data_IF_876696137181
#
_entry.id   IF_876696137181
#
_cell.length_a   1.000
_cell.length_b   1.000
_cell.length_c   1.000
_cell.angle_alpha   90.00
_cell.angle_beta   90.00
_cell.angle_gamma   90.00
#
_symmetry.space_group_name_H-M   'P 1'
#
loop_
_entity.id
_entity.type
_entity.pdbx_description
1 polymer ?
#
# COMPACT_ATOMS: atom_id res chain seq x y z
N UNK A 1 15.42 -4.27 8.88
CA UNK A 1 15.25 -4.89 7.76
C UNK A 1 15.34 -3.40 6.13
N UNK A 2 16.06 -3.59 5.24
CA UNK A 2 16.04 -2.34 4.64
C UNK A 2 16.13 -3.27 3.20
N UNK A 3 15.28 -2.36 1.99
CA UNK A 3 15.48 -2.73 0.54
C UNK A 3 16.53 -2.31 -0.02
N UNK A 4 17.05 -3.49 -0.62
CA UNK A 4 17.93 -2.93 -1.63
C UNK A 4 17.99 -1.88 -3.09
N UNK A 5 16.99 -1.98 -2.75
CA UNK A 5 16.22 -0.30 -3.76
C UNK A 5 16.29 0.92 -3.45
N UNK A 6 16.23 0.83 -1.85
CA UNK A 6 16.24 2.00 -1.02
C UNK A 6 17.55 2.65 -1.10
N UNK A 7 17.29 3.90 -1.09
CA UNK A 7 18.25 4.83 -0.91
C UNK A 7 18.46 6.16 0.47
N UNK A 8 19.21 5.34 1.56
CA UNK A 8 18.31 5.57 2.60
C UNK A 8 19.45 6.73 2.95
N UNK A 9 18.61 7.80 3.69
CA UNK A 9 19.58 8.74 4.76
C UNK A 9 20.43 8.30 5.68
N UNK A 10 21.90 9.33 5.49
CA UNK A 10 22.74 8.62 6.46
C UNK A 10 21.92 8.62 8.36
N UNK A 11 21.01 9.16 8.72
CA UNK A 11 20.07 9.52 9.83
C UNK A 11 19.01 8.28 9.72
N UNK A 12 18.85 7.60 8.81
CA UNK A 12 17.34 6.75 8.70
C UNK A 12 17.37 5.72 9.87
N UNK A 13 18.61 4.89 10.42
CA UNK A 13 18.56 3.71 11.40
C UNK A 13 18.36 4.64 12.81
N UNK A 14 18.79 5.70 13.00
CA UNK A 14 18.92 6.63 13.99
C UNK A 14 17.58 7.20 14.37
N UNK A 15 16.88 7.84 13.24
CA UNK A 15 15.22 8.12 13.20
C UNK A 15 14.70 6.75 13.72
N UNK A 16 14.78 5.96 12.99
CA UNK A 16 13.66 4.45 13.14
C UNK A 16 13.80 4.38 14.60
N UNK A 17 15.24 4.51 15.12
CA UNK A 17 15.56 4.04 16.62
C UNK A 17 14.64 5.17 17.39
N UNK A 18 14.86 6.18 17.29
CA UNK A 18 14.03 7.60 18.37
C UNK A 18 13.36 7.32 18.02
N UNK A 19 12.55 7.04 16.84
CA UNK A 19 10.93 6.70 16.85
C UNK A 19 10.54 5.74 17.29
N UNK A 20 11.19 4.10 17.29
CA UNK A 20 10.35 3.03 17.77
C UNK A 20 10.69 3.57 19.46
N UNK A 21 11.72 4.20 20.44
CA UNK A 21 12.21 4.61 21.52
C UNK A 21 10.40 5.77 22.13
N UNK A 22 10.73 6.18 21.04
CA UNK A 22 9.49 7.72 21.47
C UNK A 22 8.03 7.53 21.61
N UNK A 23 7.47 6.10 20.17
CA UNK A 23 6.35 5.71 20.39
C UNK A 23 6.29 4.63 21.32
N UNK A 24 7.22 3.95 21.68
CA UNK A 24 6.84 2.53 22.12
C UNK A 24 6.46 1.09 21.55
N UNK A 25 7.04 1.48 20.56
CA UNK A 25 6.69 0.69 19.08
C UNK A 25 8.01 -0.31 19.09
N UNK A 26 7.50 -1.28 18.97
CA UNK A 26 8.20 -3.16 19.08
C UNK A 26 8.34 -3.25 17.52
N UNK A 27 7.80 -2.32 15.90
CA UNK A 27 7.57 -2.35 14.67
C UNK A 27 7.86 -1.27 14.45
N UNK A 28 8.57 -0.93 14.18
CA UNK A 28 8.59 0.49 12.76
C UNK A 28 9.15 0.55 11.55
N UNK A 29 8.03 0.90 10.76
CA UNK A 29 7.93 0.80 9.20
C UNK A 29 7.57 2.55 8.55
N UNK A 30 8.16 2.78 7.36
CA UNK A 30 8.27 3.92 6.70
C UNK A 30 7.78 3.93 5.74
N UNK A 31 6.67 4.87 4.90
CA UNK A 31 6.38 5.18 3.68
C UNK A 31 7.52 6.09 3.13
N UNK A 32 8.14 5.14 2.70
CA UNK A 32 9.71 6.31 1.68
C UNK A 32 9.03 7.31 0.76
N UNK A 33 9.71 8.07 0.46
CA UNK A 33 9.57 8.86 -0.61
C UNK A 33 9.87 8.43 -1.94
N UNK A 34 8.85 8.31 -2.97
CA UNK A 34 8.84 7.58 -4.01
C UNK A 34 9.23 8.18 -5.08
N UNK A 35 10.36 7.76 -5.82
CA UNK A 35 11.08 8.32 -6.96
C UNK A 35 10.87 7.39 -8.06
N UNK A 36 9.87 7.95 -8.80
CA UNK A 36 9.42 7.44 -10.57
C UNK A 36 10.39 7.63 -11.61
N UNK A 37 10.01 6.19 -12.17
CA UNK A 37 11.58 6.32 -13.57
C UNK A 37 10.47 7.52 -14.32
N UNK A 38 11.17 8.00 -15.49
CA UNK A 38 10.88 8.83 -16.19
C UNK A 38 9.20 9.03 -17.21
N UNK A 39 9.30 7.87 -17.43
CA UNK A 39 8.26 6.99 -18.43
C UNK A 39 7.11 7.58 -17.80
N UNK A 40 6.06 7.98 -18.69
CA UNK A 40 4.52 8.18 -18.54
C UNK A 40 3.92 7.49 -17.71
N UNK A 41 3.90 6.04 -18.07
CA UNK A 41 3.34 5.13 -17.19
C UNK A 41 3.82 4.72 -16.16
N UNK A 42 4.81 4.99 -15.27
CA UNK A 42 4.95 4.61 -13.96
C UNK A 42 4.41 5.84 -13.19
N UNK A 43 3.99 6.96 -14.05
CA UNK A 43 3.41 8.51 -13.63
C UNK A 43 1.84 8.51 -13.68
N UNK A 44 1.05 7.42 -14.16
CA UNK A 44 0.04 7.24 -14.48
C UNK A 44 -0.23 6.01 -13.57
N UNK A 45 0.46 4.60 -13.59
CA UNK A 45 -0.27 3.68 -12.58
C UNK A 45 0.41 3.75 -11.13
N UNK A 46 1.47 3.95 -10.82
CA UNK A 46 1.86 4.31 -9.40
C UNK A 46 1.09 5.19 -8.55
N UNK A 47 0.51 5.75 -8.78
CA UNK A 47 -0.27 6.88 -7.84
C UNK A 47 -1.85 6.46 -7.86
N UNK A 48 -2.48 5.80 -9.01
CA UNK A 48 -3.53 5.35 -8.61
C UNK A 48 -3.22 3.73 -7.83
N UNK A 49 -2.45 2.78 -7.91
CA UNK A 49 -1.90 2.28 -7.38
C UNK A 49 -1.63 2.08 -5.73
N UNK A 50 -0.83 3.09 -5.51
CA UNK A 50 -0.42 3.80 -4.38
C UNK A 50 -1.86 4.02 -3.22
N UNK A 51 -2.94 4.80 -4.30
CA UNK A 51 -4.15 5.36 -3.79
C UNK A 51 -5.06 3.91 -2.94
N UNK A 52 -4.77 2.69 -3.72
CA UNK A 52 -5.52 1.55 -3.17
C UNK A 52 -5.17 1.09 -1.97
N UNK A 53 -3.79 1.25 -1.64
CA UNK A 53 -3.59 1.21 -0.13
C UNK A 53 -3.72 2.14 0.69
N UNK A 54 -4.05 3.55 0.40
CA UNK A 54 -4.33 4.80 1.31
C UNK A 54 -5.94 4.67 1.57
N UNK A 55 -6.54 3.92 0.35
CA UNK A 55 -8.34 3.86 0.65
C UNK A 55 -8.20 2.91 1.44
N UNK A 56 -8.00 1.34 1.78
CA UNK A 56 -8.25 0.17 2.35
C UNK A 56 -7.39 0.60 3.67
N UNK A 57 -5.81 1.63 4.26
CA UNK A 57 -5.12 1.10 5.07
C UNK A 57 -5.35 2.43 5.78
N UNK A 58 -5.27 3.45 5.26
CA UNK A 58 -5.28 4.94 5.76
C UNK A 58 -4.28 5.73 5.08
N UNK A 59 -3.91 6.91 5.26
CA UNK A 59 -2.82 7.29 5.35
C UNK A 59 -1.79 6.91 6.73
N UNK A 60 -0.33 6.78 6.52
CA UNK A 60 0.66 6.95 7.37
C UNK A 60 0.90 8.01 8.25
N UNK A 61 1.56 7.34 9.60
CA UNK A 61 1.17 8.01 10.63
C UNK A 61 0.86 8.13 11.66
N UNK A 62 0.40 6.25 11.93
CA UNK A 62 -0.04 5.86 12.93
C UNK A 62 0.25 5.18 13.95
N UNK A 63 0.54 4.54 15.40
CA UNK A 63 0.58 3.38 15.80
C UNK A 63 -0.14 3.08 16.69
N UNK A 64 -0.37 1.98 16.12
CA UNK A 64 -1.59 0.99 16.39
C UNK A 64 -1.41 -0.77 17.16
N UNK A 65 -2.28 -1.06 17.63
CA UNK A 65 -2.61 -2.61 18.18
C UNK A 65 -3.53 -3.38 17.60
N UNK A 66 -4.09 -2.91 16.38
CA UNK A 66 -5.28 -3.24 15.87
C UNK A 66 -4.68 -3.73 14.43
N UNK A 67 -4.82 -5.03 14.46
CA UNK A 67 -4.44 -6.02 13.19
C UNK A 67 -5.10 -5.94 11.73
N UNK A 68 -6.25 -5.22 11.72
CA UNK A 68 -7.27 -5.16 10.63
C UNK A 68 -7.50 -4.09 9.46
N UNK A 69 -6.54 -2.78 9.90
CA UNK A 69 -6.22 -2.10 9.07
C UNK A 69 -4.66 -1.68 9.04
N UNK A 70 -3.79 -2.24 9.26
CA UNK A 70 -2.47 -2.18 9.18
C UNK A 70 -1.63 -2.19 7.66
N UNK A 71 -1.08 -1.49 7.22
CA UNK A 71 -0.36 -1.59 6.47
C UNK A 71 1.30 -1.69 7.31
N UNK A 72 2.49 -2.24 6.70
CA UNK A 72 3.87 -2.46 6.94
C UNK A 72 4.46 -2.38 5.69
N UNK A 73 5.29 -1.60 5.43
CA UNK A 73 6.24 -1.41 4.77
C UNK A 73 7.20 -1.92 4.72
N UNK A 74 7.74 -3.05 4.03
CA UNK A 74 8.66 -4.21 4.12
C UNK A 74 10.10 -3.09 3.46
N UNK A 75 10.31 -2.50 2.94
CA UNK A 75 11.32 -1.36 1.97
C UNK A 75 12.11 -0.91 3.45
N UNK A 76 11.50 -0.60 4.25
CA UNK A 76 12.49 -0.12 5.61
C UNK A 76 11.46 -0.36 7.24
N UNK A 77 12.34 -1.43 7.65
CA UNK A 77 11.31 -1.75 8.98
C UNK A 77 12.24 -2.13 10.14
N UNK A 78 12.09 -1.69 11.02
CA UNK A 78 13.06 -1.89 12.53
C UNK A 78 12.27 -2.61 13.40
N UNK A 79 12.37 -3.75 14.06
CA UNK A 79 12.10 -4.35 14.74
C UNK A 79 12.66 -5.03 15.76
N UNK A 80 12.41 -4.67 17.05
CA UNK A 80 12.47 -5.09 18.09
C UNK A 80 12.80 -6.66 18.73
N UNK A 81 13.77 -6.76 19.06
CA UNK A 81 14.61 -8.30 19.46
C UNK A 81 13.62 -9.32 19.78
N UNK A 82 12.57 -9.23 20.39
CA UNK A 82 11.68 -9.59 21.38
C UNK A 82 10.53 -9.91 20.55
N UNK A 83 10.25 -8.97 19.46
CA UNK A 83 9.37 -9.27 18.76
C UNK A 83 9.62 -10.40 17.83
N UNK A 84 11.16 -10.36 17.04
CA UNK A 84 11.71 -11.06 16.00
C UNK A 84 11.31 -12.53 16.98
N UNK A 85 11.95 -12.77 18.09
CA UNK A 85 11.99 -13.50 18.64
C UNK A 85 10.67 -14.36 19.00
N UNK A 86 9.08 -13.71 19.01
CA UNK A 86 8.13 -14.12 19.12
C UNK A 86 7.46 -14.09 17.79
N UNK A 87 8.52 -14.05 16.63
CA UNK A 87 7.69 -14.50 15.01
C UNK A 87 8.61 -15.88 14.73
N UNK A 88 9.67 -16.25 15.59
CA UNK A 88 10.41 -17.28 15.22
C UNK A 88 11.43 -17.01 14.45
N UNK A 89 11.76 -15.79 14.44
CA UNK A 89 13.14 -15.74 13.48
C UNK A 89 12.47 -15.21 12.11
N UNK A 90 11.02 -15.30 12.03
CA UNK A 90 10.37 -14.87 10.78
C UNK A 90 9.71 -15.59 9.93
N UNK A 91 10.43 -16.88 10.44
CA UNK A 91 10.36 -18.12 10.05
C UNK A 91 8.18 -17.95 10.26
N UNK A 92 7.70 -18.00 11.18
CA UNK A 92 6.28 -17.79 10.46
C UNK A 92 5.41 -17.12 9.86
N UNK A 93 6.74 -15.88 8.99
CA UNK A 93 5.90 -15.43 7.92
C UNK A 93 6.18 -15.59 7.15
N UNK A 94 7.71 -16.80 6.48
CA UNK A 94 7.94 -16.94 5.66
C UNK A 94 7.18 -17.76 4.19
N UNK A 95 5.53 -17.46 4.45
CA UNK A 95 5.02 -18.69 3.41
C UNK A 95 3.85 -17.55 3.82
N UNK A 96 3.89 -16.06 4.06
CA UNK A 96 2.95 -15.21 3.71
C UNK A 96 3.06 -14.32 1.89
N UNK A 97 1.83 -14.20 1.54
CA UNK A 97 1.98 -13.59 -0.34
C UNK A 97 2.54 -12.17 0.33
N UNK A 98 2.30 -11.24 1.59
CA UNK A 98 3.29 -9.97 1.94
C UNK A 98 3.31 -10.07 3.65
N UNK A 99 4.36 -10.62 3.58
CA UNK A 99 5.35 -10.86 4.49
C UNK A 99 5.74 -9.96 6.01
N UNK A 100 5.51 -8.51 5.03
CA UNK A 100 5.68 -7.36 5.99
C UNK A 100 4.39 -6.85 6.79
N UNK A 101 3.33 -7.01 5.69
CA UNK A 101 2.02 -6.77 6.15
C UNK A 101 1.33 -8.19 7.73
N UNK A 102 2.02 -9.22 7.27
CA UNK A 102 1.84 -10.37 7.89
C UNK A 102 2.67 -9.79 9.61
N UNK A 103 3.69 -9.56 9.27
CA UNK A 103 4.77 -9.19 10.50
C UNK A 103 3.71 -8.22 11.45
N UNK A 104 3.58 -7.39 10.43
CA UNK A 104 2.76 -6.38 11.49
C UNK A 104 1.05 -7.01 12.17
N UNK A 105 0.46 -7.28 11.49
CA UNK A 105 -0.73 -8.01 11.87
C UNK A 105 -0.54 -9.15 13.36
N UNK A 106 0.35 -10.13 12.84
CA UNK A 106 0.55 -10.75 13.98
C UNK A 106 1.13 -10.89 15.15
N UNK A 107 1.93 -9.19 15.10
CA UNK A 107 2.69 -8.85 16.29
C UNK A 107 1.49 -7.59 16.91
N UNK A 108 0.46 -7.01 16.32
CA UNK A 108 -0.44 -6.31 16.79
C UNK A 108 -1.82 -7.31 17.60
N UNK A 109 -1.69 -8.14 16.71
CA UNK A 109 -2.52 -9.68 17.85
C UNK A 109 -2.08 -9.91 18.84
N UNK A 110 -0.63 -9.83 19.09
CA UNK A 110 0.03 -10.02 20.33
C UNK A 110 0.16 -9.28 21.39
N UNK A 111 -0.42 -7.97 21.08
CA UNK A 111 -0.31 -6.87 22.10
C UNK A 111 0.97 -6.04 21.39
N UNK A 112 1.51 -6.32 20.48
CA UNK A 112 2.25 -5.30 20.66
C UNK A 112 2.43 -4.11 19.64
N UNK A 113 3.17 -3.05 19.98
CA UNK A 113 2.39 -1.65 19.06
C UNK A 113 3.51 -1.70 17.62
N UNK A 114 2.59 -1.53 16.87
CA UNK A 114 3.24 -1.16 15.61
C UNK A 114 3.02 0.38 14.83
N UNK A 115 4.09 0.57 14.35
CA UNK A 115 3.87 2.31 13.91
C UNK A 115 4.25 2.41 12.87
N UNK A 116 3.42 2.92 11.48
CA UNK A 116 3.99 3.35 10.07
C UNK A 116 3.87 4.67 10.05
N UNK A 117 4.92 4.67 9.77
CA UNK A 117 5.30 6.35 9.44
C UNK A 117 5.04 6.86 7.93
N UNK A 118 5.10 8.40 7.99
CA UNK A 118 5.62 9.04 6.53
C UNK A 118 6.31 9.65 6.90
N UNK A 119 7.71 8.88 5.87
CA UNK A 119 8.92 9.85 5.11
C UNK A 119 9.54 10.83 6.62
N UNK A 120 10.58 9.70 7.12
CA UNK A 120 10.75 10.64 8.40
C UNK A 120 12.20 11.06 8.20
N UNK A 121 12.73 11.03 7.37
CA UNK A 121 14.17 12.02 6.52
C UNK A 121 13.86 11.56 5.30
N UNK A 122 14.81 12.07 4.22
CA UNK A 122 15.08 11.96 2.81
C UNK A 122 15.21 10.98 2.10
N UNK A 123 14.99 9.37 2.83
CA UNK A 123 15.00 8.20 2.17
C UNK A 123 14.00 8.26 1.22
N UNK A 124 14.36 7.52 0.32
CA UNK A 124 13.82 7.09 -1.21
C UNK A 124 13.93 5.82 -1.84
N UNK A 125 12.77 5.58 -2.64
CA UNK A 125 13.19 4.22 -3.52
C UNK A 125 12.56 4.61 -4.40
N UNK A 126 13.25 4.00 -5.99
CA UNK A 126 12.74 3.56 -6.86
C UNK A 126 12.31 2.34 -7.63
N UNK A 127 11.15 1.83 -6.79
CA UNK A 127 11.06 0.35 -6.74
C UNK A 127 10.74 -0.35 -8.67
N UNK A 128 10.71 0.31 -9.11
CA UNK A 128 10.41 -0.57 -10.49
C UNK A 128 11.15 0.66 -11.75
N UNK A 129 11.65 -0.34 -12.87
CA UNK A 129 12.62 0.10 -13.80
C UNK A 129 11.84 1.09 -15.03
N UNK A 130 10.56 0.22 -14.82
CA UNK A 130 9.46 0.96 -15.35
C UNK A 130 8.11 0.67 -15.68
N UNK A 131 7.01 1.42 -16.18
CA UNK A 131 5.55 0.90 -15.70
C UNK A 131 4.86 -0.31 -16.53
N UNK A 132 5.25 -0.91 -17.45
CA UNK A 132 4.92 -2.20 -17.73
C UNK A 132 4.81 -3.35 -16.33
N UNK A 133 6.91 -2.70 -16.26
CA UNK A 133 7.06 -3.86 -14.91
C UNK A 133 6.14 -3.27 -14.03
N UNK A 134 5.52 -2.10 -12.66
CA UNK A 134 5.17 -2.06 -12.57
C UNK A 134 3.79 -2.69 -12.42
N UNK A 135 3.49 -2.46 -13.86
CA UNK A 135 1.55 -3.34 -14.38
C UNK A 135 1.59 -4.89 -13.73
N UNK A 136 3.04 -5.39 -14.21
CA UNK A 136 2.80 -6.59 -14.48
C UNK A 136 3.41 -7.26 -12.80
N UNK A 137 3.83 -6.85 -12.11
CA UNK A 137 4.35 -7.13 -10.33
C UNK A 137 3.40 -6.99 -9.60
N UNK A 138 3.28 -5.22 -9.43
CA UNK A 138 2.72 -4.46 -7.84
C UNK A 138 1.95 -4.97 -7.77
N UNK A 139 0.70 -5.38 -8.90
CA UNK A 139 -0.57 -6.30 -8.29
C UNK A 139 -0.90 -7.26 -7.52
N UNK A 140 0.44 -8.54 -7.50
CA UNK A 140 0.38 -9.33 -7.22
C UNK A 140 0.33 -9.29 -5.38
N UNK A 141 1.24 -8.48 -5.00
CA UNK A 141 1.54 -7.61 -3.51
C UNK A 141 0.56 -7.37 -2.85
N UNK A 142 -0.44 -6.50 -3.78
CA UNK A 142 -1.40 -5.75 -3.27
C UNK A 142 -2.58 -6.31 -2.65
N UNK A 143 -3.67 -7.32 -3.29
CA UNK A 143 -4.29 -7.89 -2.15
C UNK A 143 -4.09 -8.09 -1.03
N UNK A 144 -2.56 -8.56 -0.54
CA UNK A 144 -2.59 -8.76 0.97
C UNK A 144 -3.86 -9.02 1.80
N UNK A 145 -4.14 -9.83 0.91
CA UNK A 145 -5.79 -10.46 1.60
C UNK A 145 -5.37 -12.23 2.38
N UNK A 146 -4.29 -11.90 2.57
CA UNK A 146 -3.42 -13.43 3.94
C UNK A 146 -3.57 -12.55 5.21
N UNK A 147 -4.64 -14.31 5.70
CA UNK A 147 -4.98 -14.05 7.68
C UNK A 147 -6.46 -12.68 7.53
N UNK A 148 -7.07 -12.53 6.39
CA UNK A 148 -8.20 -11.54 6.53
C UNK A 148 -9.62 -12.18 6.09
N UNK A 149 -10.28 -12.22 6.81
CA UNK A 149 -11.68 -13.03 6.25
C UNK A 149 -12.41 -12.54 5.04
N UNK A 150 -12.89 -13.59 4.23
CA UNK A 150 -13.55 -13.55 2.81
C UNK A 150 -14.27 -11.91 2.72
N UNK A 151 -15.07 -11.79 3.61
CA UNK A 151 -15.89 -10.54 4.12
C UNK A 151 -15.01 -9.24 3.60
N UNK A 152 -14.18 -9.02 4.53
CA UNK A 152 -13.14 -7.69 4.44
C UNK A 152 -12.64 -7.75 3.15
N UNK A 153 -12.56 -8.56 2.45
CA UNK A 153 -11.95 -8.44 1.42
C UNK A 153 -12.98 -7.99 0.50
N UNK A 154 -14.24 -8.87 0.25
CA UNK A 154 -15.38 -8.09 -0.23
C UNK A 154 -15.19 -6.53 0.09
N UNK A 155 -15.16 -6.31 1.37
CA UNK A 155 -15.55 -4.69 1.61
C UNK A 155 -14.46 -3.97 1.30
N UNK A 156 -13.26 -4.22 1.22
CA UNK A 156 -11.79 -3.57 0.47
C UNK A 156 -12.45 -3.45 -0.55
N UNK A 157 -12.62 -4.31 -2.05
CA UNK A 157 -12.94 -4.06 -3.05
C UNK A 157 -14.42 -3.04 -3.66
N UNK A 158 -15.46 -3.53 -2.48
CA UNK A 158 -16.58 -2.45 -2.08
C UNK A 158 -15.84 -0.82 -1.99
N UNK A 159 -15.12 -0.74 -0.92
CA UNK A 159 -14.10 0.25 -1.12
C UNK A 159 -13.91 1.10 -2.07
N UNK A 160 -12.72 0.56 -2.77
CA UNK A 160 -12.22 0.89 -4.30
C UNK A 160 -13.27 0.71 -5.05
N UNK A 161 -14.19 0.48 -5.42
CA UNK A 161 -15.40 0.33 -6.29
C UNK A 161 -15.88 1.74 -6.55
N UNK A 162 -15.99 2.09 -4.87
CA UNK A 162 -17.11 3.10 -4.77
C UNK A 162 -16.22 4.53 -4.50
N UNK A 163 -15.21 4.69 -4.25
CA UNK A 163 -14.06 5.82 -3.81
C UNK A 163 -13.34 6.04 -5.01
N UNK A 164 -12.48 4.61 -5.65
CA UNK A 164 -11.57 5.01 -6.37
C UNK A 164 -11.82 4.73 -7.64
N UNK A 165 -12.84 3.67 -8.30
CA UNK A 165 -13.45 3.75 -9.52
C UNK A 165 -14.48 4.39 -10.25
N UNK A 166 -15.15 5.08 -9.02
CA UNK A 166 -16.42 5.22 -9.62
C UNK A 166 -16.88 6.85 -9.74
N UNK A 167 -15.50 7.39 -9.74
CA UNK A 167 -15.66 8.82 -10.10
C UNK A 167 -15.79 8.95 -11.54
N UNK A 168 -14.85 7.92 -12.50
CA UNK A 168 -14.91 8.37 -13.62
C UNK A 168 -16.22 7.61 -14.54
N UNK A 169 -17.07 7.18 -13.94
CA UNK A 169 -18.30 6.43 -15.02
C UNK A 169 -19.04 7.58 -14.55
N UNK A 170 -19.10 7.88 -12.99
CA UNK A 170 -20.33 8.50 -12.54
C UNK A 170 -20.04 10.22 -12.93
N UNK A 171 -18.89 10.63 -13.31
CA UNK A 171 -18.71 11.64 -14.11
C UNK A 171 -19.51 11.84 -15.44
N UNK A 172 -18.98 11.13 -16.34
CA UNK A 172 -19.87 10.83 -17.59
C UNK A 172 -21.24 10.49 -17.59
N UNK A 173 -21.65 9.94 -16.64
CA UNK A 173 -23.02 9.37 -16.66
C UNK A 173 -23.80 10.43 -16.04
N UNK A 174 -23.42 11.67 -15.35
CA UNK A 174 -23.51 12.85 -14.78
C UNK A 174 -23.84 13.92 -16.22
N UNK A 175 -23.26 13.66 -17.45
CA UNK A 175 -23.51 14.65 -18.74
C UNK A 175 -24.76 14.33 -19.27
N UNK A 176 -25.50 13.09 -18.87
CA UNK A 176 -26.43 12.48 -19.68
C UNK A 176 -27.59 12.75 -18.60
N UNK A 177 -27.64 12.59 -17.32
CA UNK A 177 -28.30 12.00 -16.22
C UNK A 177 -28.27 13.36 -15.16
N UNK A 178 -29.04 14.17 -14.89
CA UNK A 178 -28.81 15.12 -14.00
C UNK A 178 -28.98 14.99 -12.48
N UNK A 179 -29.95 13.46 -12.05
CA UNK A 179 -29.43 12.97 -10.93
C UNK A 179 -28.07 12.20 -10.39
N UNK A 180 -27.47 12.08 -11.21
CA UNK A 180 -25.62 11.38 -11.11
C UNK A 180 -24.98 12.86 -10.44
N UNK A 181 -25.15 14.18 -10.54
CA UNK A 181 -24.51 15.26 -10.75
C UNK A 181 -23.81 15.29 -9.40
N UNK A 182 -24.57 15.08 -8.02
CA UNK A 182 -24.29 15.48 -6.41
C UNK A 182 -23.61 14.73 -6.07
N UNK A 183 -23.55 12.80 -6.96
CA UNK A 183 -22.35 12.16 -6.42
C UNK A 183 -21.18 12.08 -7.31
N UNK A 184 -21.43 12.45 -8.80
CA UNK A 184 -19.94 12.86 -9.69
C UNK A 184 -19.31 13.85 -8.83
N UNK A 185 -20.06 14.84 -8.08
CA UNK A 185 -19.07 16.22 -7.68
C UNK A 185 -18.45 15.45 -6.30
N UNK A 186 -19.50 14.72 -5.50
CA UNK A 186 -18.50 14.47 -4.04
C UNK A 186 -17.46 13.31 -4.59
N UNK A 187 -17.80 12.14 -5.09
CA UNK A 187 -16.79 11.54 -5.86
C UNK A 187 -15.30 11.74 -6.29
N UNK A 188 -15.66 13.15 -7.19
CA UNK A 188 -14.88 14.16 -7.80
C UNK A 188 -13.93 14.60 -6.87
N UNK A 189 -14.33 15.19 -5.99
CA UNK A 189 -13.75 16.11 -5.11
C UNK A 189 -13.05 15.09 -4.52
N UNK A 190 -13.63 14.14 -3.67
CA UNK A 190 -12.79 12.96 -2.72
C UNK A 190 -11.38 12.33 -3.70
N UNK A 191 -11.88 12.10 -4.79
CA UNK A 191 -10.65 11.58 -5.80
C UNK A 191 -9.03 12.61 -6.15
N UNK A 192 -9.56 14.21 -6.04
CA UNK A 192 -8.88 14.61 -6.34
C UNK A 192 -8.05 15.08 -5.05
N UNK A 193 -8.92 15.34 -3.72
CA UNK A 193 -8.63 15.90 -2.83
C UNK A 193 -7.30 14.67 -2.34
N UNK A 194 -7.59 13.64 -2.45
CA UNK A 194 -7.07 12.21 -2.05
C UNK A 194 -5.55 12.17 -2.90
N UNK A 195 -5.55 12.52 -4.32
CA UNK A 195 -4.62 12.98 -5.41
C UNK A 195 -3.82 14.29 -4.53
N UNK A 196 -4.30 14.96 -3.87
CA UNK A 196 -3.60 16.43 -3.64
C UNK A 196 -2.80 16.24 -2.52
N UNK A 197 -3.22 15.25 -1.68
CA UNK A 197 -2.78 14.88 -0.42
C UNK A 197 -1.86 13.70 -0.73
N UNK A 198 -1.57 12.75 -1.37
CA UNK A 198 -0.18 11.60 -1.99
C UNK A 198 0.49 12.57 -2.70
N UNK A 199 0.34 13.34 -3.09
CA UNK A 199 1.63 14.26 -3.76
C UNK A 199 3.22 14.26 -3.37
N UNK A 200 2.87 14.16 -1.75
CA UNK A 200 3.56 14.48 -0.86
C UNK A 200 4.68 13.15 -0.59
N UNK A 201 3.87 12.34 -0.93
CA UNK A 201 4.82 10.97 -1.07
C UNK A 201 6.18 10.97 -2.39
N UNK A 202 5.71 11.80 -2.97
CA UNK A 202 6.44 11.61 -4.74
C UNK A 202 7.34 12.89 -4.55
N UNK A 203 8.71 12.15 -5.03
CA UNK A 203 10.18 13.60 -4.92
C UNK A 203 10.77 13.06 -6.01
N UNK A 204 11.06 13.87 -7.75
CA UNK A 204 10.22 15.62 -7.93
C UNK A 204 8.98 14.85 -8.57
N UNK A 205 7.92 15.40 -8.60
CA UNK A 205 6.40 15.75 -8.98
C UNK A 205 6.72 15.87 -10.55
N UNK A 206 6.08 14.85 -11.18
CA UNK A 206 5.78 15.46 -12.76
C UNK A 206 4.35 15.40 -12.91
N UNK A 207 4.00 16.30 -13.95
CA UNK A 207 3.11 17.16 -14.43
C UNK A 207 1.70 15.29 -14.89
N UNK A 208 2.50 14.04 -15.24
CA UNK A 208 1.70 13.18 -15.57
C UNK A 208 1.38 12.68 -14.17
N UNK A 209 1.69 12.81 -13.04
CA UNK A 209 0.74 12.25 -11.56
C UNK A 209 -0.84 12.87 -11.82
N UNK A 210 -0.97 13.94 -12.27
CA UNK A 210 -2.10 14.15 -12.36
C UNK A 210 -3.07 13.80 -13.11
N UNK A 211 -2.83 13.27 -14.37
CA UNK A 211 -3.81 12.29 -15.14
C UNK A 211 -3.58 10.84 -14.30
N UNK A 212 -2.74 10.45 -13.21
CA UNK A 212 -2.98 9.18 -12.48
C UNK A 212 -4.59 8.50 -12.03
N UNK A 213 -5.39 9.61 -11.51
CA UNK A 213 -6.85 8.91 -11.49
C UNK A 213 -7.28 8.63 -12.87
N UNK A 214 -6.97 9.07 -14.06
CA UNK A 214 -7.86 8.37 -15.19
C UNK A 214 -7.46 6.43 -15.09
N UNK A 215 -6.21 5.86 -14.78
CA UNK A 215 -5.99 5.15 -14.25
C UNK A 215 -6.88 3.67 -13.47
N UNK A 216 -7.35 4.62 -12.27
CA UNK A 216 -8.56 4.18 -11.44
C UNK A 216 -9.43 2.78 -11.22
N UNK A 217 -10.36 3.30 -12.65
CA UNK A 217 -11.10 1.64 -13.31
C UNK A 217 -10.32 0.76 -13.35
N UNK A 218 -9.31 1.04 -14.21
CA UNK A 218 -8.40 -0.28 -14.64
C UNK A 218 -7.36 -0.83 -13.68
N UNK A 219 -6.84 -0.10 -12.58
CA UNK A 219 -5.77 -0.71 -11.51
C UNK A 219 -7.05 -1.78 -10.79
N UNK A 220 -7.87 -0.96 -10.24
CA UNK A 220 -9.11 -1.38 -9.51
C UNK A 220 -9.44 -3.20 -10.25
N UNK A 221 -9.76 -2.63 -11.39
CA UNK A 221 -10.00 -3.99 -12.22
C UNK A 221 -9.25 -5.38 -12.32
N UNK A 222 -7.92 -4.62 -12.11
CA UNK A 222 -6.39 -5.61 -12.42
C UNK A 222 -6.01 -6.06 -10.92
N UNK A 223 -6.65 -5.49 -9.69
CA UNK A 223 -6.31 -5.75 -8.52
C UNK A 223 -7.51 -6.94 -8.40
N UNK A 224 -9.16 -6.85 -8.78
CA UNK A 224 -9.62 -7.56 -8.93
C UNK A 224 -9.57 -9.05 -9.27
N UNK A 225 -8.81 -8.97 -10.76
CA UNK A 225 -8.49 -9.93 -11.55
C UNK A 225 -7.31 -10.63 -10.92
N UNK A 226 -6.37 -9.85 -10.16
CA UNK A 226 -5.50 -10.89 -9.56
C UNK A 226 -5.67 -11.22 -7.99
N UNK A 227 -6.84 -11.22 -7.51
CA UNK A 227 -7.60 -11.32 -6.65
C UNK A 227 -8.26 -12.71 -6.93
N UNK A 228 -8.70 -12.84 -7.94
CA UNK A 228 -9.58 -13.52 -8.33
C UNK A 228 -8.79 -14.72 -8.86
N UNK A 229 -8.08 -14.46 -9.61
CA UNK A 229 -7.58 -15.72 -11.25
C UNK A 229 -5.98 -16.12 -10.46
N UNK A 230 -5.56 -14.74 -10.08
CA UNK A 230 -4.15 -14.61 -9.15
C UNK A 230 -3.85 -16.00 -8.64
N UNK A 231 -2.93 -17.03 -9.12
CA UNK A 231 -1.79 -17.70 -8.64
C UNK A 231 -0.52 -17.06 -7.63
N UNK A 232 -0.97 -16.49 -5.95
CA UNK A 232 0.35 -16.08 -5.74
C UNK A 232 1.80 -16.94 -6.17
N UNK A 233 2.65 -16.26 -6.78
CA UNK A 233 4.02 -17.02 -7.41
C UNK A 233 4.79 -15.96 -6.94
N UNK A 234 6.14 -16.38 -6.21
CA UNK A 234 7.06 -15.30 -5.44
C UNK A 234 8.35 -16.37 -5.73
N UNK A 235 8.96 -15.49 -6.74
CA UNK A 235 10.68 -16.10 -6.98
C UNK A 235 10.85 -17.62 -7.93
N UNK A 236 9.29 -17.59 -8.43
CA UNK A 236 8.99 -18.82 -9.32
C UNK A 236 8.74 -19.99 -8.40
N UNK A 237 8.10 -20.30 -6.92
CA UNK A 237 7.40 -20.63 -6.20
C UNK A 237 5.73 -20.51 -6.16
N UNK A 238 5.14 -21.66 -6.32
CA UNK A 238 3.79 -21.21 -6.60
C UNK A 238 3.46 -21.37 -4.81
N UNK A 239 2.72 -19.77 -4.12
CA UNK A 239 2.62 -19.69 -2.84
C UNK A 239 1.22 -20.47 -3.00
N UNK A 240 0.78 -22.12 -2.58
CA UNK A 240 -0.44 -22.40 -2.00
C UNK A 240 -1.16 -21.37 -0.90
N UNK A 241 -1.57 -20.99 -1.49
CA UNK A 241 -3.01 -19.92 -0.68
C UNK A 241 -3.50 -20.80 0.73
N UNK A 242 -2.77 -20.45 1.85
CA UNK A 242 -3.38 -21.77 3.13
C UNK A 242 -4.52 -21.42 2.82
N UNK A 243 -5.09 -23.02 2.66
CA UNK A 243 -6.43 -23.05 2.99
C UNK A 243 -6.53 -22.94 4.73
N UNK A 244 -7.62 -21.70 4.93
CA UNK A 244 -8.24 -21.71 6.50
C UNK A 244 -9.13 -22.89 6.46
N UNK A 245 -8.49 -23.53 7.78
CA UNK A 245 -9.50 -24.44 8.42
C UNK A 245 -10.13 -23.56 10.13
#
# INVERSE_FOLDING_TARGET
>A
MLDADVRPDPMLAHRLLAAAQKLGAACVSVALTQTLMPDRLSWLLHPAFLATLVYRYGVPGRVTTQSSNMLVNGQTLLLRRDAVQHLDGLHAVARAVAEDIAIGRRLARSGYRVAFLESIDRSFVTMYPDGKTLWRSWPRSLPATDEQPPWLTLLDFLLLLTTQAAWLPLLLLSWRQRSFRSLATVTTILRLGMAIGMRRAYRPLRWWYWLAPLMDPLVVARLLQEALVGTPTWRGRVIERGKHA
#
